data_IF_046287011818
#
_entry.id   IF_046287011818
#
_cell.length_a   1.000
_cell.length_b   1.000
_cell.length_c   1.000
_cell.angle_alpha   90.00
_cell.angle_beta   90.00
_cell.angle_gamma   90.00
#
_symmetry.space_group_name_H-M   'P 1'
#
loop_
_entity.id
_entity.type
_entity.pdbx_description
1 polymer ?
#
# COMPACT_ATOMS: atom_id res chain seq x y z
N UNK A 1 7.02 -17.17 12.13
CA UNK A 1 7.44 -16.96 10.67
C UNK A 1 7.33 -15.52 10.28
N UNK A 2 8.55 -15.37 9.52
CA UNK A 2 9.05 -13.97 8.91
C UNK A 2 8.89 -14.36 7.61
N UNK A 3 8.15 -13.82 6.34
CA UNK A 3 8.28 -14.26 5.15
C UNK A 3 9.15 -13.22 4.58
N UNK A 4 9.90 -13.29 3.01
CA UNK A 4 11.02 -12.61 2.89
C UNK A 4 10.12 -11.75 2.27
N UNK A 5 9.20 -11.99 1.54
CA UNK A 5 7.82 -11.40 0.72
C UNK A 5 6.76 -11.13 1.02
N UNK A 6 6.12 -10.50 1.15
CA UNK A 6 4.18 -10.33 0.88
C UNK A 6 3.96 -10.18 -0.19
N UNK A 7 3.03 -10.96 -0.35
CA UNK A 7 1.71 -10.86 -2.20
C UNK A 7 1.23 -9.70 -1.33
N UNK A 8 0.66 -8.60 -2.14
CA UNK A 8 -0.49 -7.58 -1.54
C UNK A 8 -1.35 -7.68 -2.82
N UNK A 9 -2.37 -7.33 -2.65
CA UNK A 9 -3.41 -7.17 -3.56
C UNK A 9 -3.48 -7.49 -4.78
N UNK A 10 -2.69 -6.38 -5.81
CA UNK A 10 -1.72 -6.66 -6.98
C UNK A 10 -1.24 -7.95 -7.77
N UNK A 11 -1.20 -8.83 -6.54
CA UNK A 11 -0.59 -9.69 -6.88
C UNK A 11 0.87 -9.71 -7.07
N UNK A 12 1.54 -8.37 -6.60
CA UNK A 12 2.99 -8.03 -6.30
C UNK A 12 3.42 -8.54 -5.24
N UNK A 13 4.55 -9.35 -5.50
CA UNK A 13 5.33 -9.98 -4.29
C UNK A 13 6.67 -8.64 -3.81
N UNK A 14 5.91 -8.32 -2.72
CA UNK A 14 6.82 -7.03 -2.21
C UNK A 14 7.91 -7.79 -0.64
N UNK A 15 9.03 -7.10 -1.02
CA UNK A 15 10.30 -7.92 -0.02
C UNK A 15 9.90 -7.08 1.18
N UNK A 16 10.26 -7.65 2.40
CA UNK A 16 10.10 -6.89 4.04
C UNK A 16 11.35 -6.85 4.29
N UNK A 17 11.64 -5.83 4.27
CA UNK A 17 12.85 -5.26 5.26
C UNK A 17 12.87 -5.41 6.68
N UNK A 18 13.57 -6.34 6.78
CA UNK A 18 13.89 -6.57 8.80
C UNK A 18 14.83 -6.00 9.06
N UNK A 19 15.67 -5.25 8.67
CA UNK A 19 16.75 -4.61 9.07
C UNK A 19 16.76 -3.73 10.20
N UNK A 20 15.19 -3.19 10.60
CA UNK A 20 14.95 -2.40 11.72
C UNK A 20 14.40 -3.11 12.81
N UNK A 21 14.56 -2.24 13.88
CA UNK A 21 13.38 -2.59 15.33
C UNK A 21 12.12 -3.39 14.59
N UNK A 22 11.28 -3.14 13.90
CA UNK A 22 10.13 -3.57 13.02
C UNK A 22 10.40 -3.86 11.45
N UNK A 23 9.61 -5.06 10.82
CA UNK A 23 9.59 -5.01 9.54
C UNK A 23 8.90 -4.23 8.73
N UNK A 24 9.28 -3.69 7.92
CA UNK A 24 8.89 -2.98 6.88
C UNK A 24 8.65 -3.36 5.51
N UNK A 25 7.42 -3.06 4.98
CA UNK A 25 6.85 -2.99 3.63
C UNK A 25 6.80 -1.87 2.76
N UNK A 26 8.00 -1.43 1.72
CA UNK A 26 7.84 -0.50 1.26
C UNK A 26 7.22 -1.06 -0.12
N UNK A 27 6.04 -0.51 -0.54
CA UNK A 27 5.28 -0.71 -1.19
C UNK A 27 3.90 0.67 -2.02
N UNK A 28 3.54 0.74 -3.13
CA UNK A 28 2.98 2.03 -3.83
C UNK A 28 1.75 1.81 -3.92
N UNK A 29 1.10 3.11 -2.97
CA UNK A 29 -0.28 2.91 -2.14
C UNK A 29 -0.82 2.23 -3.14
N UNK A 30 -0.65 2.34 -4.70
CA UNK A 30 -1.95 2.13 -5.73
C UNK A 30 -1.92 0.24 -5.70
N UNK A 31 -0.72 -0.14 -5.19
CA UNK A 31 -0.41 -2.09 -5.42
C UNK A 31 -1.83 -2.41 -3.90
N UNK A 32 -1.82 -1.18 -3.07
CA UNK A 32 -2.42 -1.87 -1.44
C UNK A 32 -4.21 -1.35 -1.85
N UNK A 33 -4.91 -0.86 -3.00
CA UNK A 33 -5.97 -0.66 -3.16
C UNK A 33 -6.63 -1.86 -2.85
N UNK A 34 -8.04 -2.20 -2.39
CA UNK A 34 -8.62 -3.38 -2.09
C UNK A 34 -8.35 -3.88 -0.80
N UNK A 35 -6.93 -3.31 -0.20
CA UNK A 35 -6.46 -4.27 1.11
C UNK A 35 -7.09 -3.70 2.42
N UNK A 36 -7.74 -4.23 3.13
CA UNK A 36 -8.23 -4.22 4.34
C UNK A 36 -7.31 -3.69 5.09
N UNK A 37 -6.40 -4.96 5.31
CA UNK A 37 -5.70 -5.07 6.55
C UNK A 37 -4.19 -5.73 6.28
N UNK A 38 -3.12 -5.34 6.59
CA UNK A 38 -1.61 -5.81 6.36
C UNK A 38 -1.68 -7.16 7.06
N UNK A 39 -1.02 -8.22 6.97
CA UNK A 39 -1.10 -9.96 7.28
C UNK A 39 -0.03 -9.20 8.55
N UNK A 40 -0.21 -9.63 10.24
CA UNK A 40 1.05 -9.37 11.15
C UNK A 40 1.61 -10.53 10.94
N UNK A 41 2.88 -10.26 11.20
CA UNK A 41 4.15 -11.36 11.03
C UNK A 41 4.09 -12.02 12.64
N UNK A 42 4.27 -13.38 12.77
CA UNK A 42 5.00 -13.91 13.49
C UNK A 42 3.17 -14.66 14.34
N UNK A 43 2.24 -14.38 13.63
CA UNK A 43 1.04 -15.00 13.73
C UNK A 43 0.25 -14.13 14.83
N UNK A 44 0.27 -12.99 14.13
CA UNK A 44 -0.13 -11.68 14.99
C UNK A 44 0.96 -11.00 15.80
N UNK A 45 1.81 -11.27 15.95
CA UNK A 45 2.64 -10.57 17.39
C UNK A 45 3.45 -9.50 16.82
N UNK A 46 3.90 -9.31 15.54
CA UNK A 46 5.03 -7.99 15.21
C UNK A 46 3.72 -7.49 13.76
N UNK A 47 3.30 -6.44 13.94
CA UNK A 47 3.13 -5.61 13.49
C UNK A 47 3.79 -4.57 11.54
N UNK A 48 3.40 -5.09 10.91
CA UNK A 48 4.49 -4.42 9.78
C UNK A 48 4.15 -3.53 9.48
N UNK A 49 5.39 -2.33 9.14
CA UNK A 49 5.33 -1.15 8.77
C UNK A 49 4.95 -1.14 7.50
N UNK A 50 4.47 -0.04 6.93
CA UNK A 50 3.51 -0.13 5.65
C UNK A 50 4.47 1.34 5.32
N UNK A 51 5.76 0.73 4.26
CA UNK A 51 6.01 2.60 3.90
C UNK A 51 5.20 2.81 2.21
N UNK A 52 4.01 3.54 2.30
CA UNK A 52 3.60 3.81 1.53
C UNK A 52 4.27 4.70 0.81
N UNK A 53 4.71 4.16 -1.11
CA UNK A 53 5.22 4.91 -2.01
C UNK A 53 4.27 5.46 -2.76
N UNK A 54 4.78 7.00 -3.12
CA UNK A 54 4.28 7.39 -4.36
C UNK A 54 4.71 6.99 -5.89
N UNK A 55 3.73 7.13 -6.93
CA UNK A 55 4.19 6.31 -8.00
C UNK A 55 5.91 6.39 -8.56
N UNK A 56 6.06 7.38 -8.14
CA UNK A 56 7.59 7.35 -8.74
C UNK A 56 8.86 7.26 -7.09
N UNK A 57 8.19 6.14 -6.35
CA UNK A 57 8.79 5.59 -5.46
C UNK A 57 9.21 5.90 -4.42
N UNK A 58 9.09 7.52 -3.84
CA UNK A 58 8.62 8.86 -3.09
C UNK A 58 7.97 7.99 -2.13
N UNK A 59 8.71 8.57 -0.42
CA UNK A 59 7.88 8.21 0.22
C UNK A 59 6.31 9.17 0.69
N UNK A 60 5.15 8.43 0.49
CA UNK A 60 4.09 9.65 0.83
C UNK A 60 3.63 9.64 2.72
N UNK A 61 3.61 8.02 2.64
CA UNK A 61 2.81 7.66 3.86
C UNK A 61 3.54 6.55 4.88
N UNK A 62 3.62 6.75 6.22
CA UNK A 62 4.07 5.74 6.68
C UNK A 62 3.05 5.21 8.12
N UNK A 63 2.83 3.94 7.85
CA UNK A 63 1.53 3.08 9.09
C UNK A 63 1.69 1.66 9.43
N UNK A 64 1.63 1.69 10.47
CA UNK A 64 1.86 0.48 10.79
C UNK A 64 0.26 -0.10 11.02
N UNK A 65 -1.00 0.54 10.87
CA UNK A 65 -2.29 0.19 11.05
C UNK A 65 -2.76 0.96 9.66
N UNK A 66 -2.95 -0.04 8.81
CA UNK A 66 -3.70 0.02 7.40
C UNK A 66 -4.98 0.50 7.15
N UNK A 67 -5.46 -0.42 8.18
CA UNK A 67 -7.20 0.02 8.14
C UNK A 67 -7.52 1.67 8.54
N UNK A 68 -6.88 2.40 9.59
CA UNK A 68 -6.78 3.48 10.01
C UNK A 68 -6.58 4.53 8.93
N UNK A 69 -5.52 3.81 8.64
CA UNK A 69 -4.98 4.41 7.25
C UNK A 69 -5.69 5.22 6.12
N UNK A 70 -6.62 3.89 5.67
CA UNK A 70 -7.60 4.15 4.46
C UNK A 70 -8.80 5.57 5.11
N UNK A 71 -9.11 5.00 6.42
CA UNK A 71 -10.41 5.84 6.82
C UNK A 71 -9.95 7.16 7.32
N UNK A 72 -8.55 7.51 7.94
CA UNK A 72 -8.45 8.80 8.18
C UNK A 72 -7.08 9.54 7.15
N UNK A 73 -5.98 8.47 7.16
CA UNK A 73 -4.61 9.14 6.65
C UNK A 73 -5.01 9.81 4.80
N UNK A 74 -5.44 8.91 4.19
CA UNK A 74 -5.83 8.43 2.90
C UNK A 74 -5.97 9.33 2.68
N UNK A 75 -7.23 10.15 3.11
CA UNK A 75 -7.57 11.54 2.49
C UNK A 75 -6.70 12.38 1.74
N UNK A 76 -5.63 13.00 3.12
CA UNK A 76 -5.21 14.09 2.86
C UNK A 76 -3.99 13.54 1.72
N UNK A 77 -2.98 12.42 1.56
CA UNK A 77 -2.56 12.10 0.79
C UNK A 77 -3.13 12.04 -0.62
N UNK A 78 -4.27 11.37 -0.47
CA UNK A 78 -5.30 11.24 -1.96
C UNK A 78 -4.78 12.43 -2.62
N UNK A 79 -5.03 14.22 -1.53
CA UNK A 79 -5.03 15.45 -1.99
C UNK A 79 -3.92 15.71 -2.44
N UNK A 80 -2.61 15.58 -1.50
CA UNK A 80 -1.74 15.42 -2.41
C UNK A 80 -0.89 14.79 -3.77
N UNK A 81 -1.28 13.85 -4.13
CA UNK A 81 -0.83 12.78 -4.55
C UNK A 81 -1.80 13.08 -6.32
N UNK A 82 -2.59 13.62 -5.85
CA UNK A 82 -3.87 14.02 -7.05
C UNK A 82 -3.13 15.26 -7.44
N UNK A 83 -2.84 16.25 -6.80
CA UNK A 83 -2.31 17.44 -7.24
C UNK A 83 -0.85 17.33 -8.26
N UNK A 84 -0.21 15.99 -7.98
CA UNK A 84 1.20 16.04 -8.25
C UNK A 84 0.94 14.59 -9.86
N UNK A 85 0.08 13.59 -9.48
CA UNK A 85 0.02 13.07 -10.51
C UNK A 85 -1.45 12.43 -10.79
N UNK A 86 -1.95 13.85 -11.82
CA UNK A 86 -3.58 13.79 -11.84
C UNK A 86 -3.98 12.19 -12.85
N UNK A 87 -3.04 12.24 -13.46
CA UNK A 87 -3.47 11.00 -14.40
C UNK A 87 -2.95 9.09 -13.83
N UNK A 88 -3.23 9.32 -12.77
CA UNK A 88 -3.35 8.13 -11.47
C UNK A 88 -4.23 8.02 -11.17
N UNK A 89 -4.86 6.49 -11.09
CA UNK A 89 -6.96 6.96 -10.72
C UNK A 89 -6.47 6.89 -9.06
N UNK A 90 -6.92 7.88 -8.34
CA UNK A 90 -6.94 8.25 -6.83
C UNK A 90 -8.60 7.75 -6.15
N UNK A 91 -9.17 6.54 -5.75
CA UNK A 91 -10.22 6.46 -5.93
C UNK A 91 -10.43 6.93 -4.18
N UNK A 92 -12.20 7.13 -4.14
CA UNK A 92 -12.72 7.92 -3.04
C UNK A 92 -12.82 6.71 -1.90
N UNK A 93 -12.82 5.61 -2.19
CA UNK A 93 -13.01 4.35 -1.19
C UNK A 93 -11.84 3.25 -2.02
N UNK A 94 -10.64 3.38 -1.22
CA UNK A 94 -9.58 2.94 -0.82
C UNK A 94 -9.68 1.12 -0.89
N UNK A 95 -10.31 1.14 -0.03
CA UNK A 95 -10.74 -0.10 0.76
C UNK A 95 -11.32 -1.45 0.09
N UNK A 96 -12.14 -0.50 -1.31
CA UNK A 96 -13.30 -1.48 -1.99
C UNK A 96 -12.67 -0.76 -3.92
N UNK A 97 -11.64 -0.27 -3.84
CA UNK A 97 -11.15 -0.42 -5.15
C UNK A 97 -9.81 -1.50 -5.80
N UNK A 98 -10.20 -1.76 -6.95
CA UNK A 98 -9.88 -3.09 -7.62
C UNK A 98 -7.81 -2.51 -7.79
N UNK A 99 -7.11 -3.38 -6.87
CA UNK A 99 -5.82 -2.81 -6.68
C UNK A 99 -5.31 -3.39 -8.53
N UNK A 100 -4.68 -1.94 -8.69
CA UNK A 100 -3.94 -2.03 -10.20
C UNK A 100 -2.60 -1.98 -9.73
N UNK A 101 -1.36 -2.37 -10.16
CA UNK A 101 0.02 -2.38 -10.77
C UNK A 101 0.48 -1.35 -11.94
N UNK A 102 -0.58 -1.03 -12.64
CA UNK A 102 -0.97 -0.63 -13.96
C UNK A 102 -1.41 0.99 -13.98
N UNK A 103 -0.94 1.87 -14.67
CA UNK A 103 -1.79 3.12 -14.93
C UNK A 103 -3.12 2.76 -16.27
N UNK A 104 -4.23 3.30 -16.03
CA UNK A 104 -5.42 2.65 -16.26
C UNK A 104 -5.09 2.92 -18.20
N UNK A 105 -4.54 1.02 -18.20
CA UNK A 105 -5.10 0.69 -19.81
C UNK A 105 -5.27 -1.38 -19.40
N UNK A 106 -5.81 -1.60 -20.09
CA UNK A 106 -6.00 -3.55 -20.20
C UNK A 106 -7.77 -3.87 -18.96
N UNK A 107 -8.27 -3.63 -18.60
CA UNK A 107 -9.26 -4.37 -18.29
C UNK A 107 -10.54 -4.52 -20.48
N UNK A 108 -10.03 -5.97 -21.17
CA UNK A 108 -10.21 -5.61 -22.09
C UNK A 108 -9.48 -6.66 -22.44
N UNK A 109 -10.10 -8.06 -22.38
CA UNK A 109 -10.85 -9.10 -22.95
C UNK A 109 -10.52 -10.70 -21.79
#
# INVERSE_FOLDING_TARGET
YAPERVEVPSGSRIRVDYAGERPVLAVKLQELFGWDAAPALAGGRVPLVVHLLSPAGRPAAVTADLASFWREGYRAVRAELRGRYPKHPWPEDPAGAVPTKRTKRASGS
#
